data_IF_777383941765
#
_entry.id   IF_777383941765
#
_cell.length_a   1.000
_cell.length_b   1.000
_cell.length_c   1.000
_cell.angle_alpha   90.00
_cell.angle_beta   90.00
_cell.angle_gamma   90.00
#
_symmetry.space_group_name_H-M   'P 1'
#
loop_
_entity.id
_entity.type
_entity.pdbx_description
1 polymer ?
#
# COMPACT_ATOMS: atom_id res chain seq x y z
N UNK A 1 69.81 -55.58 -0.60
CA UNK A 1 69.91 -54.68 0.60
C UNK A 1 68.58 -53.52 0.16
N UNK A 2 68.46 -53.41 1.22
CA UNK A 2 67.09 -52.44 1.99
C UNK A 2 66.01 -51.62 0.95
N UNK A 3 64.99 -52.23 0.69
CA UNK A 3 63.76 -51.21 1.66
C UNK A 3 63.73 -49.48 0.66
N UNK A 4 62.86 -49.13 0.48
CA UNK A 4 61.31 -49.10 0.95
C UNK A 4 60.24 -48.30 -0.37
N UNK A 5 58.92 -48.67 0.30
CA UNK A 5 58.42 -48.04 -0.13
C UNK A 5 57.64 -46.88 -1.26
N UNK A 6 56.98 -47.36 -2.51
CA UNK A 6 55.52 -46.88 -2.38
C UNK A 6 55.39 -45.47 -2.33
N UNK A 7 54.55 -45.05 -3.36
CA UNK A 7 53.57 -45.50 -3.87
C UNK A 7 52.84 -44.39 -5.12
N UNK A 8 53.21 -44.50 -6.17
CA UNK A 8 51.86 -44.39 -7.08
C UNK A 8 51.68 -42.72 -7.98
N UNK A 9 51.83 -42.68 -9.27
CA UNK A 9 51.05 -43.21 -10.51
C UNK A 9 50.07 -42.18 -10.81
N UNK A 10 50.08 -40.97 -11.31
CA UNK A 10 48.66 -40.33 -12.31
C UNK A 10 47.83 -41.29 -13.05
N UNK A 11 47.08 -40.64 -13.26
CA UNK A 11 46.00 -40.71 -14.18
C UNK A 11 45.39 -40.05 -14.78
N UNK A 12 45.06 -39.11 -15.43
CA UNK A 12 44.51 -38.44 -16.50
C UNK A 12 43.47 -39.10 -16.94
N UNK A 13 41.77 -38.96 -17.12
CA UNK A 13 41.41 -38.66 -17.96
C UNK A 13 39.89 -39.16 -17.62
N UNK A 14 38.39 -38.36 -18.14
CA UNK A 14 37.39 -38.75 -19.01
C UNK A 14 36.31 -39.08 -17.88
N UNK A 15 35.68 -38.08 -17.48
CA UNK A 15 34.07 -38.56 -17.38
C UNK A 15 33.20 -36.95 -16.62
N UNK A 16 32.57 -35.84 -17.59
CA UNK A 16 31.57 -36.89 -17.80
C UNK A 16 30.37 -35.48 -16.97
N UNK A 17 29.35 -34.76 -18.10
CA UNK A 17 28.37 -34.16 -17.02
C UNK A 17 28.14 -34.40 -15.82
N UNK A 18 27.77 -33.48 -14.88
CA UNK A 18 27.24 -33.99 -13.47
C UNK A 18 27.07 -32.45 -13.01
N UNK A 19 25.79 -32.11 -13.39
CA UNK A 19 24.68 -30.24 -12.96
C UNK A 19 25.24 -30.18 -11.87
N UNK A 20 25.86 -28.76 -11.69
CA UNK A 20 25.97 -27.99 -10.60
C UNK A 20 24.56 -27.03 -10.79
N UNK A 21 23.89 -27.32 -10.56
CA UNK A 21 22.70 -26.55 -10.75
C UNK A 21 21.80 -26.87 -9.15
N UNK A 22 22.29 -26.14 -8.76
CA UNK A 22 21.49 -25.72 -7.60
C UNK A 22 22.12 -25.14 -6.92
N UNK A 23 20.67 -23.70 -6.26
CA UNK A 23 20.77 -22.40 -4.56
C UNK A 23 22.10 -21.99 -5.75
N UNK A 24 21.94 -20.45 -5.59
CA UNK A 24 21.08 -19.54 -6.16
C UNK A 24 19.36 -19.97 -4.73
N UNK A 25 20.33 -19.88 -3.67
CA UNK A 25 19.41 -19.81 -1.98
C UNK A 25 20.28 -19.30 -1.58
N UNK A 26 20.51 -17.92 -0.71
CA UNK A 26 21.66 -17.58 -0.11
C UNK A 26 21.52 -15.99 0.01
N UNK A 27 20.85 -14.97 -0.90
CA UNK A 27 20.64 -14.19 -0.81
C UNK A 27 19.69 -13.80 0.28
N UNK A 28 19.76 -14.19 1.15
CA UNK A 28 18.64 -13.44 2.32
C UNK A 28 17.90 -12.06 1.97
N UNK A 29 17.08 -12.03 1.51
CA UNK A 29 16.27 -11.25 1.59
C UNK A 29 15.89 -10.82 3.01
N UNK A 30 16.28 -10.41 4.03
CA UNK A 30 15.79 -9.68 5.33
C UNK A 30 14.47 -9.50 4.93
N UNK A 31 13.44 -9.59 6.38
CA UNK A 31 12.24 -9.62 5.69
C UNK A 31 12.21 -7.86 5.94
N UNK A 32 11.56 -7.35 4.93
CA UNK A 32 11.47 -5.47 5.15
C UNK A 32 10.59 -5.34 6.09
N UNK A 33 11.33 -5.07 7.07
CA UNK A 33 11.36 -3.86 8.45
C UNK A 33 10.55 -2.61 7.93
N UNK A 34 9.64 -2.77 6.74
CA UNK A 34 8.77 -1.46 6.52
C UNK A 34 7.59 -1.47 7.56
N UNK A 35 7.60 -1.09 8.17
CA UNK A 35 6.66 -0.49 9.45
C UNK A 35 6.06 0.29 8.41
N UNK A 36 5.22 0.86 8.13
CA UNK A 36 4.59 2.33 7.26
C UNK A 36 4.78 2.35 4.95
N UNK A 37 3.38 1.99 4.87
CA UNK A 37 3.45 2.34 3.48
C UNK A 37 3.90 3.38 2.90
N UNK A 38 5.04 3.41 1.11
CA UNK A 38 5.20 4.89 1.31
C UNK A 38 6.56 5.24 1.19
N UNK A 39 7.58 4.37 2.91
CA UNK A 39 8.78 4.93 3.76
C UNK A 39 9.44 4.84 2.27
N UNK A 40 10.78 5.18 1.91
CA UNK A 40 11.62 4.64 1.36
C UNK A 40 12.69 4.14 2.48
N UNK A 41 13.70 3.51 1.77
CA UNK A 41 14.73 2.82 3.15
C UNK A 41 15.39 4.06 3.58
N UNK A 42 15.75 4.95 2.86
CA UNK A 42 16.41 5.61 3.03
C UNK A 42 16.05 7.53 3.55
N UNK A 43 14.48 7.11 3.44
CA UNK A 43 13.84 8.61 3.88
C UNK A 43 14.01 8.67 5.01
N UNK A 44 14.86 9.85 5.53
CA UNK A 44 15.00 11.16 6.59
C UNK A 44 13.56 11.77 7.10
N UNK A 45 12.52 11.47 6.29
CA UNK A 45 11.59 12.49 6.45
C UNK A 45 10.25 11.92 7.23
N UNK A 46 9.90 12.00 8.33
CA UNK A 46 8.78 11.24 9.02
C UNK A 46 7.49 11.64 8.42
N UNK A 47 7.15 12.81 7.93
CA UNK A 47 6.18 13.55 7.34
C UNK A 47 5.01 12.71 6.06
N UNK A 48 5.84 12.45 4.87
CA UNK A 48 5.48 11.63 3.75
C UNK A 48 4.99 10.24 4.30
N UNK A 49 5.47 9.77 5.34
CA UNK A 49 5.03 8.48 6.21
C UNK A 49 3.49 8.64 6.37
N UNK A 50 3.36 10.21 7.45
CA UNK A 50 1.91 10.63 7.46
C UNK A 50 1.35 10.94 6.64
N UNK A 51 1.83 11.20 5.61
CA UNK A 51 0.05 12.18 4.74
C UNK A 51 0.49 10.29 3.79
N UNK A 52 1.22 9.89 3.39
CA UNK A 52 1.23 7.92 2.92
C UNK A 52 0.06 7.27 3.86
N UNK A 53 0.13 7.05 5.25
CA UNK A 53 -0.63 6.44 6.14
C UNK A 53 -2.09 6.90 5.98
N UNK A 54 -2.31 8.37 6.19
CA UNK A 54 -3.52 9.25 5.86
C UNK A 54 -4.06 8.42 4.65
N UNK A 55 -3.18 8.71 3.53
CA UNK A 55 -3.92 8.22 2.55
C UNK A 55 -4.13 6.79 2.69
N UNK A 56 -3.71 5.94 2.80
CA UNK A 56 -4.02 4.33 3.06
C UNK A 56 -5.30 4.41 3.87
N UNK A 57 -5.41 5.25 5.28
CA UNK A 57 -6.38 4.93 5.57
C UNK A 57 -7.37 5.52 5.36
N UNK A 58 -7.51 6.93 4.68
CA UNK A 58 -8.60 7.17 4.08
C UNK A 58 -9.44 6.96 2.63
N UNK A 59 -8.47 6.12 2.13
CA UNK A 59 -9.13 5.20 1.13
C UNK A 59 -9.93 3.93 1.21
N UNK A 60 -9.32 3.67 1.96
CA UNK A 60 -9.30 2.10 2.69
C UNK A 60 -10.49 2.38 3.22
N UNK A 61 -11.06 3.04 3.86
CA UNK A 61 -12.22 3.52 4.98
C UNK A 61 -13.02 3.75 3.49
N UNK A 62 -12.76 4.97 2.85
CA UNK A 62 -13.90 5.45 1.69
C UNK A 62 -14.36 4.07 0.95
N UNK A 63 -13.51 3.46 0.48
CA UNK A 63 -13.81 1.64 -0.09
C UNK A 63 -14.89 1.23 0.95
N UNK A 64 -14.67 1.01 2.15
CA UNK A 64 -15.87 0.26 3.07
C UNK A 64 -16.82 1.31 2.74
N UNK A 65 -17.16 2.66 2.88
CA UNK A 65 -18.21 3.58 2.37
C UNK A 65 -19.17 3.00 1.43
N UNK A 66 -18.36 3.09 0.42
CA UNK A 66 -18.90 2.92 -0.42
C UNK A 66 -19.64 1.32 -0.45
N UNK A 67 -19.22 0.26 -0.19
CA UNK A 67 -19.65 -0.70 -0.90
C UNK A 67 -19.76 -1.38 0.88
N UNK A 68 -20.93 -0.90 1.56
CA UNK A 68 -21.03 -1.89 3.22
C UNK A 68 -21.58 -3.21 3.22
N UNK A 69 -22.06 -3.59 2.37
CA UNK A 69 -22.47 -5.19 2.28
C UNK A 69 -21.49 -6.17 2.04
N UNK A 70 -19.97 -5.40 1.74
CA UNK A 70 -19.34 -6.44 0.86
C UNK A 70 -18.07 -6.90 1.93
N UNK A 71 -17.84 -8.00 1.96
CA UNK A 71 -16.91 -8.47 3.07
C UNK A 71 -15.15 -7.97 2.28
N UNK A 72 -14.38 -6.62 3.24
CA UNK A 72 -13.37 -6.12 2.65
C UNK A 72 -12.66 -6.15 3.67
N UNK A 73 -11.25 -6.70 3.40
CA UNK A 73 -9.73 -6.61 4.45
C UNK A 73 -9.00 -5.44 4.17
N UNK A 74 -8.49 -4.83 5.02
CA UNK A 74 -7.25 -3.69 4.72
C UNK A 74 -6.08 -4.42 5.60
N UNK A 75 -4.95 -3.30 5.08
CA UNK A 75 -3.82 -3.20 5.71
C UNK A 75 -4.52 -2.62 7.51
N UNK A 76 -4.00 -3.95 8.40
CA UNK A 76 -2.75 -4.65 8.71
C UNK A 76 -3.47 -5.86 8.25
N UNK A 77 -4.44 -6.76 7.56
CA UNK A 77 -4.73 -7.84 7.60
C UNK A 77 -3.60 -8.64 6.26
N UNK A 78 -3.56 -9.33 6.84
CA UNK A 78 -2.66 -10.69 5.96
C UNK A 78 -3.26 -11.41 4.97
N UNK A 79 -2.39 -11.96 3.98
CA UNK A 79 -2.94 -12.91 3.29
C UNK A 79 -3.52 -14.65 3.54
N UNK A 80 -2.98 -14.60 4.61
CA UNK A 80 -3.39 -16.26 5.65
C UNK A 80 -4.92 -15.39 6.37
N UNK A 81 -5.52 -14.14 6.90
CA UNK A 81 -6.47 -13.95 7.28
C UNK A 81 -7.41 -13.30 6.68
N UNK A 82 -6.65 -13.13 5.50
CA UNK A 82 -7.82 -12.75 4.04
C UNK A 82 -8.40 -13.81 3.72
N UNK A 83 -7.45 -15.41 3.22
CA UNK A 83 -8.05 -16.50 2.78
C UNK A 83 -9.01 -17.06 3.56
N UNK A 84 -8.87 -16.92 4.90
CA UNK A 84 -9.65 -17.92 6.23
C UNK A 84 -10.54 -17.13 6.55
N UNK A 85 -11.09 -15.93 6.39
CA UNK A 85 -12.12 -15.01 7.00
C UNK A 85 -12.42 -14.71 5.77
N UNK A 86 -12.15 -14.78 4.33
CA UNK A 86 -12.71 -14.45 3.47
C UNK A 86 -13.57 -15.53 2.79
N UNK A 87 -13.09 -16.66 3.46
CA UNK A 87 -13.57 -18.16 3.48
C UNK A 87 -13.08 -18.47 2.00
N UNK A 88 -12.12 -17.86 0.95
CA UNK A 88 -11.63 -18.35 0.04
C UNK A 88 -10.69 -19.48 -0.26
N UNK A 89 -10.30 -20.48 0.79
CA UNK A 89 -9.81 -21.61 0.63
C UNK A 89 -8.75 -22.16 2.18
N UNK A 90 -8.20 -22.78 1.40
CA UNK A 90 -7.11 -23.10 3.17
C UNK A 90 -5.83 -22.03 2.93
N UNK A 91 -5.29 -21.57 3.98
CA UNK A 91 -4.78 -20.77 4.28
C UNK A 91 -2.76 -21.49 4.35
N UNK A 92 -3.30 -22.62 4.69
CA UNK A 92 -1.93 -23.40 4.57
C UNK A 92 -1.36 -23.76 3.32
N UNK A 93 -2.02 -23.84 2.05
CA UNK A 93 -1.43 -23.44 0.65
C UNK A 93 -1.05 -22.08 0.46
N UNK A 94 -0.59 -21.31 1.10
CA UNK A 94 0.50 -20.15 1.27
C UNK A 94 1.81 -20.57 2.07
N UNK A 95 3.04 -20.11 1.66
CA UNK A 95 4.17 -20.66 2.08
C UNK A 95 4.35 -19.70 3.44
N UNK A 96 5.00 -20.01 4.38
CA UNK A 96 5.23 -19.28 5.56
C UNK A 96 5.18 -17.90 5.48
N UNK A 97 6.21 -17.39 4.51
CA UNK A 97 6.43 -15.75 4.23
C UNK A 97 5.31 -15.26 3.76
N UNK A 98 5.06 -15.77 2.66
CA UNK A 98 3.58 -15.27 1.58
C UNK A 98 2.55 -15.10 2.96
N UNK A 99 2.15 -15.76 3.67
CA UNK A 99 1.35 -15.83 4.35
C UNK A 99 1.04 -14.39 5.39
N UNK A 100 2.25 -13.40 5.21
CA UNK A 100 2.41 -12.61 6.01
C UNK A 100 2.40 -10.84 5.11
N UNK A 101 2.38 -11.06 4.24
CA UNK A 101 1.90 -10.26 2.99
C UNK A 101 0.50 -9.25 3.24
N UNK A 102 0.51 -8.61 3.37
CA UNK A 102 -0.90 -6.93 3.04
C UNK A 102 -0.75 -6.09 2.14
N UNK A 103 -1.85 -6.92 1.59
CA UNK A 103 -2.15 -5.85 0.15
C UNK A 103 -3.16 -4.85 1.01
N UNK A 104 -3.26 -3.34 0.40
CA UNK A 104 -3.76 -2.93 0.86
C UNK A 104 -5.53 -2.45 0.85
N UNK A 105 -6.07 -3.15 -0.30
CA UNK A 105 -7.40 -3.20 -0.17
C UNK A 105 -8.03 -4.85 -0.74
N UNK A 106 -8.43 -5.65 -0.31
CA UNK A 106 -8.88 -6.74 -0.93
C UNK A 106 -10.56 -6.81 -0.66
N UNK A 107 -11.70 -7.05 -1.36
CA UNK A 107 -12.97 -6.87 -1.29
C UNK A 107 -12.99 -8.36 -2.00
N UNK A 108 -13.42 -9.70 -1.10
CA UNK A 108 -13.53 -10.95 -1.27
C UNK A 108 -14.85 -11.19 -1.76
N UNK A 109 -16.11 -10.41 -1.84
CA UNK A 109 -17.27 -9.86 -2.26
C UNK A 109 -16.71 -9.67 -4.16
N UNK A 110 -16.20 -8.85 -4.50
CA UNK A 110 -16.22 -9.01 -5.60
C UNK A 110 -14.72 -9.25 -6.24
N UNK A 111 -13.87 -10.24 -5.13
CA UNK A 111 -12.90 -10.61 -5.99
C UNK A 111 -11.61 -9.68 -6.54
N UNK A 112 -11.73 -8.89 -5.97
CA UNK A 112 -10.93 -7.59 -6.38
C UNK A 112 -9.74 -7.25 -5.45
N UNK A 113 -8.73 -6.74 -6.02
CA UNK A 113 -7.30 -6.33 -5.13
C UNK A 113 -6.94 -4.97 -5.38
N UNK A 114 -6.83 -3.98 -4.71
CA UNK A 114 -5.60 -2.87 -5.11
C UNK A 114 -5.02 -2.67 -4.11
N UNK A 115 -3.96 -2.09 -4.86
CA UNK A 115 -2.37 -1.41 -3.84
C UNK A 115 -2.53 -0.11 -4.02
N UNK A 116 -2.32 0.92 -3.23
CA UNK A 116 -2.22 2.46 -2.86
C UNK A 116 -1.00 2.79 -3.08
N UNK A 117 -0.91 3.59 -3.87
CA UNK A 117 0.77 4.12 -4.08
C UNK A 117 0.46 5.88 -4.82
N UNK A 118 1.56 6.84 -4.04
CA UNK A 118 1.90 8.09 -4.37
C UNK A 118 1.15 8.22 -5.69
N UNK A 119 0.90 9.18 -6.57
CA UNK A 119 0.80 9.54 -8.04
C UNK A 119 1.99 10.10 -8.42
N UNK A 120 3.03 9.44 -9.08
CA UNK A 120 4.20 9.06 -9.48
C UNK A 120 5.30 8.06 -9.73
N UNK A 121 5.80 7.94 -10.95
CA UNK A 121 6.14 6.61 -12.07
C UNK A 121 6.80 5.68 -11.15
N UNK A 122 7.37 6.26 -10.13
CA UNK A 122 8.29 4.83 -8.98
C UNK A 122 6.69 4.40 -8.12
N UNK A 123 5.71 5.09 -7.71
CA UNK A 123 4.63 4.83 -7.42
C UNK A 123 4.08 3.57 -8.06
N UNK A 124 3.62 4.44 -9.45
CA UNK A 124 2.92 3.03 -10.42
C UNK A 124 3.26 2.15 -10.29
N UNK A 125 5.07 1.82 -10.57
CA UNK A 125 6.03 0.69 -10.99
C UNK A 125 5.67 0.15 -9.53
N UNK A 126 5.92 0.56 -8.08
CA UNK A 126 5.73 -0.68 -7.33
C UNK A 126 4.20 -1.31 -7.07
N UNK A 127 2.88 0.11 -7.28
CA UNK A 127 1.69 -0.74 -7.03
C UNK A 127 1.80 -1.79 -8.27
N UNK A 128 1.84 -1.94 -9.67
CA UNK A 128 2.36 -2.43 -10.25
C UNK A 128 2.37 -4.02 -10.02
N UNK A 129 4.03 -4.07 -9.31
CA UNK A 129 5.15 -5.04 -8.98
C UNK A 129 4.10 -5.32 -7.87
N UNK A 130 3.86 -4.86 -6.50
CA UNK A 130 2.98 -5.52 -5.37
C UNK A 130 1.66 -6.05 -5.91
N UNK A 131 0.50 -5.37 -6.43
CA UNK A 131 -0.59 -5.96 -6.34
C UNK A 131 -0.33 -7.44 -7.64
N UNK A 132 0.64 -7.07 -8.49
CA UNK A 132 0.71 -8.62 -8.95
C UNK A 132 1.33 -9.55 -8.75
N UNK A 133 2.53 -9.55 -7.50
CA UNK A 133 2.83 -10.47 -6.65
C UNK A 133 1.30 -10.99 -5.46
N UNK A 134 0.68 -10.32 -5.10
CA UNK A 134 -0.29 -10.72 -4.03
C UNK A 134 -1.17 -11.36 -4.95
N UNK A 135 -1.92 -10.78 -6.03
CA UNK A 135 -2.77 -11.56 -7.00
C UNK A 135 -2.36 -12.94 -7.18
N UNK A 136 -0.89 -13.09 -7.70
CA UNK A 136 -0.51 -14.42 -7.79
C UNK A 136 -0.14 -15.26 -6.78
N UNK A 137 -0.16 -14.75 -5.38
CA UNK A 137 0.05 -15.60 -4.49
C UNK A 137 -1.17 -16.04 -3.97
N UNK A 138 -2.27 -14.76 -3.79
CA UNK A 138 -3.77 -15.45 -3.32
C UNK A 138 -4.27 -16.69 -4.57
N UNK A 139 -4.31 -16.18 -5.58
CA UNK A 139 -4.61 -17.15 -6.92
C UNK A 139 -3.93 -18.49 -6.86
N UNK A 140 -2.71 -18.70 -6.36
CA UNK A 140 -2.42 -19.79 -5.84
C UNK A 140 -2.63 -20.91 -5.05
N UNK A 141 -3.74 -19.77 -3.97
CA UNK A 141 -3.77 -20.67 -2.67
C UNK A 141 -5.40 -21.07 -2.43
N UNK A 142 -6.24 -20.34 -3.18
CA UNK A 142 -7.59 -20.17 -3.61
C UNK A 142 -8.08 -21.08 -4.08
N UNK A 143 -9.24 -21.19 -4.42
CA UNK A 143 -10.33 -22.14 -5.25
C UNK A 143 -10.18 -21.32 -6.42
N UNK A 144 -10.43 -22.13 -7.39
CA UNK A 144 -10.47 -21.86 -9.10
C UNK A 144 -11.76 -20.87 -9.08
N UNK A 145 -12.98 -20.91 -8.31
CA UNK A 145 -14.12 -20.23 -8.34
C UNK A 145 -14.01 -18.65 -8.14
N UNK A 146 -12.76 -18.69 -6.85
CA UNK A 146 -12.81 -17.44 -6.06
C UNK A 146 -11.35 -16.75 -6.27
N UNK A 147 -11.47 -17.05 -7.76
CA UNK A 147 -9.83 -15.90 -7.97
C UNK A 147 -9.97 -14.42 -8.60
N UNK A 148 -9.08 -14.12 -7.33
CA UNK A 148 -9.08 -12.18 -7.54
C UNK A 148 -8.15 -11.63 -8.93
N UNK A 149 -8.65 -10.98 -8.97
CA UNK A 149 -8.28 -9.74 -10.04
C UNK A 149 -7.84 -8.44 -9.55
N UNK A 150 -7.10 -7.50 -10.52
CA UNK A 150 -6.63 -6.24 -10.06
C UNK A 150 -8.38 -5.68 -10.24
N UNK A 151 -8.79 -4.94 -8.95
CA UNK A 151 -10.33 -3.75 -9.06
C UNK A 151 -9.72 -2.65 -9.87
N UNK A 152 -11.34 -2.37 -10.51
CA UNK A 152 -10.71 -1.23 -11.26
C UNK A 152 -12.17 0.00 -10.98
N UNK A 153 -11.58 1.11 -11.62
CA UNK A 153 -13.08 2.29 -10.92
C UNK A 153 -12.76 2.72 -10.04
N UNK A 154 -12.40 2.20 -9.12
CA UNK A 154 -12.23 3.19 -7.70
C UNK A 154 -11.28 4.95 -7.80
N UNK A 155 -12.56 5.42 -7.56
CA UNK A 155 -11.75 6.69 -7.70
C UNK A 155 -12.13 7.82 -6.62
N UNK A 156 -11.96 9.00 -6.26
CA UNK A 156 -12.74 9.73 -4.80
C UNK A 156 -11.67 10.86 -5.18
N UNK A 157 -12.18 11.76 -4.09
CA UNK A 157 -11.26 12.87 -3.24
C UNK A 157 -12.01 13.18 -1.86
N UNK A 158 -11.20 13.61 -0.73
CA UNK A 158 -11.68 14.33 0.21
C UNK A 158 -10.80 15.54 0.13
N UNK A 159 -11.14 16.33 1.04
CA UNK A 159 -10.81 17.62 1.62
C UNK A 159 -10.63 17.74 3.14
N UNK A 160 -9.39 17.88 3.01
CA UNK A 160 -9.29 18.79 4.76
C UNK A 160 -8.73 20.43 4.58
N UNK A 161 -9.41 20.88 5.71
CA UNK A 161 -9.68 22.43 5.88
C UNK A 161 -8.67 22.54 7.12
N UNK A 162 -7.92 23.16 7.39
CA UNK A 162 -7.16 23.97 8.91
C UNK A 162 -7.78 25.47 8.57
N UNK A 163 -8.17 25.93 9.79
CA UNK A 163 -8.82 26.69 10.16
C UNK A 163 -10.15 27.56 9.35
N UNK A 164 -10.69 28.46 10.13
CA UNK A 164 -11.78 28.94 8.85
C UNK A 164 -11.13 29.85 7.99
N UNK A 165 -11.51 28.91 6.68
CA UNK A 165 -10.48 29.54 5.59
C UNK A 165 -9.39 29.72 5.60
N UNK A 166 -8.63 28.64 6.01
CA UNK A 166 -7.35 28.51 5.92
C UNK A 166 -6.72 27.83 4.63
N UNK A 167 -5.54 26.79 4.91
CA UNK A 167 -5.56 26.29 3.75
C UNK A 167 -6.33 24.83 3.54
N UNK A 168 -6.41 24.80 2.83
CA UNK A 168 -7.57 23.46 2.50
C UNK A 168 -6.46 22.53 1.55
N UNK A 169 -6.64 21.27 1.61
CA UNK A 169 -5.56 20.17 1.15
C UNK A 169 -6.93 19.25 0.53
N UNK A 170 -6.30 19.02 -0.04
CA UNK A 170 -7.19 18.15 -0.70
C UNK A 170 -6.35 16.61 -1.00
N UNK A 171 -7.20 15.38 -0.82
CA UNK A 171 -6.26 14.24 -1.52
C UNK A 171 -7.13 13.79 -2.43
N UNK A 172 -6.46 13.22 -3.40
CA UNK A 172 -7.21 12.47 -4.48
C UNK A 172 -7.00 11.22 -5.03
N UNK A 173 -7.54 10.40 -5.26
CA UNK A 173 -7.17 8.74 -5.58
C UNK A 173 -7.59 8.71 -7.18
N UNK A 174 -7.17 7.80 -7.97
CA UNK A 174 -7.91 7.02 -9.28
C UNK A 174 -7.10 5.57 -9.42
N UNK A 175 -7.51 5.05 -10.22
CA UNK A 175 -7.46 3.47 -10.32
C UNK A 175 -7.15 3.34 -11.95
N UNK A 176 -5.87 3.74 -12.42
CA UNK A 176 -5.68 3.98 -13.51
C UNK A 176 -5.90 2.87 -14.61
N UNK A 177 -4.78 1.39 -13.80
CA UNK A 177 -4.53 0.22 -14.03
C UNK A 177 -5.71 -0.94 -12.72
N UNK A 178 -5.68 -2.20 -13.61
CA UNK A 178 -6.52 -2.77 -12.86
C UNK A 178 -5.48 -3.13 -11.23
N UNK A 179 -6.27 -3.05 -10.09
CA UNK A 179 -5.67 -3.26 -8.66
C UNK A 179 -4.25 -2.15 -8.66
N UNK A 180 -4.51 -1.09 -9.74
CA UNK A 180 -3.30 -0.15 -8.88
C UNK A 180 -3.85 1.44 -8.70
N UNK A 181 -4.16 1.73 -7.79
CA UNK A 181 -4.80 2.79 -6.80
C UNK A 181 -3.95 3.79 -6.60
N UNK A 182 -3.38 4.76 -7.63
CA UNK A 182 -2.90 5.97 -7.38
C UNK A 182 -3.61 7.50 -6.50
N UNK A 183 -2.59 7.80 -5.35
CA UNK A 183 -2.89 9.02 -4.51
C UNK A 183 -1.83 10.31 -4.72
N UNK A 184 -2.75 11.24 -4.41
CA UNK A 184 -2.22 12.73 -4.64
C UNK A 184 -2.51 13.49 -3.56
N UNK A 185 -1.52 14.13 -3.06
CA UNK A 185 -2.28 15.71 -2.27
C UNK A 185 -2.05 16.58 -2.73
N UNK A 186 -2.40 17.61 -2.35
CA UNK A 186 -2.77 18.86 -3.57
C UNK A 186 -3.19 20.05 -2.28
N UNK A 187 -2.42 21.57 -2.76
CA UNK A 187 -2.74 22.33 -1.35
C UNK A 187 -3.86 23.62 -2.64
N UNK A 188 -4.69 24.26 -1.87
CA UNK A 188 -5.26 25.44 -2.15
C UNK A 188 -4.60 26.44 -1.40
N UNK A 189 -4.58 27.61 -1.93
CA UNK A 189 -3.86 28.50 -0.81
C UNK A 189 -4.85 29.33 -0.26
N UNK A 190 -4.79 29.76 1.34
CA UNK A 190 -5.56 30.34 2.47
C UNK A 190 -6.32 31.45 1.26
N UNK A 191 -7.73 31.91 1.51
CA UNK A 191 -8.72 32.47 1.05
C UNK A 191 -9.71 33.08 2.09
N UNK A 192 -9.34 34.11 2.82
CA UNK A 192 -9.71 34.39 4.07
C UNK A 192 -11.09 34.87 3.91
N UNK A 193 -12.34 34.41 4.33
CA UNK A 193 -13.52 34.57 4.39
C UNK A 193 -14.41 34.02 2.76
N UNK A 194 -13.73 32.74 2.34
CA UNK A 194 -14.32 32.20 1.09
C UNK A 194 -14.76 30.56 1.37
N UNK A 195 -15.69 30.85 0.85
CA UNK A 195 -16.24 29.61 1.23
C UNK A 195 -15.73 27.66 1.21
N UNK A 196 -15.70 26.94 1.50
CA UNK A 196 -14.98 25.61 1.06
C UNK A 196 -15.38 25.60 -0.72
N UNK A 197 -16.59 25.55 -1.28
CA UNK A 197 -16.83 25.36 -2.80
C UNK A 197 -15.45 26.29 -3.30
N UNK A 198 -15.95 27.85 -3.05
CA UNK A 198 -15.12 28.60 -3.79
C UNK A 198 -13.56 28.73 -3.72
N UNK A 199 -12.84 27.95 -2.41
CA UNK A 199 -11.91 27.32 -2.63
C UNK A 199 -11.07 26.64 -3.61
N UNK A 200 -11.87 25.36 -3.04
CA UNK A 200 -12.09 24.32 -4.26
C UNK A 200 -11.96 24.05 -5.47
N UNK A 201 -12.44 25.39 -6.21
CA UNK A 201 -12.51 25.98 -7.50
C UNK A 201 -11.33 26.69 -7.87
N UNK A 202 -10.32 27.01 -6.76
CA UNK A 202 -8.75 27.72 -6.85
C UNK A 202 -7.94 26.33 -7.15
N UNK A 203 -7.23 27.15 -8.87
CA UNK A 203 -5.81 26.39 -8.79
C UNK A 203 -5.07 25.35 -7.90
N UNK A 204 -5.33 24.35 -8.28
CA UNK A 204 -4.66 23.36 -7.38
C UNK A 204 -3.08 23.67 -7.58
N UNK A 205 -2.36 23.60 -6.48
CA UNK A 205 -0.86 23.59 -5.94
C UNK A 205 -0.29 22.11 -5.30
N UNK A 206 1.06 21.66 -5.97
CA UNK A 206 1.42 20.98 -4.91
C UNK A 206 1.61 21.29 -3.50
N UNK A 207 1.52 20.36 -2.78
CA UNK A 207 1.32 20.17 -1.63
C UNK A 207 2.93 20.65 -1.03
N UNK A 208 3.30 21.86 -0.82
CA UNK A 208 4.34 22.47 0.00
C UNK A 208 5.39 21.29 0.90
N UNK A 209 6.25 20.97 1.03
CA UNK A 209 7.37 20.63 1.75
C UNK A 209 6.99 20.56 3.30
N UNK A 210 7.07 21.80 2.80
CA UNK A 210 6.79 23.05 4.91
C UNK A 210 5.65 22.50 5.82
N UNK A 211 4.99 23.04 4.47
CA UNK A 211 3.10 22.83 5.03
C UNK A 211 3.21 21.19 5.53
N UNK A 212 3.27 20.07 4.56
CA UNK A 212 3.20 18.76 4.86
C UNK A 212 4.05 18.56 6.52
N UNK A 213 5.47 18.98 6.45
CA UNK A 213 6.36 19.17 7.76
C UNK A 213 5.34 19.20 8.92
N UNK A 214 4.87 20.72 8.71
CA UNK A 214 4.04 21.34 10.17
C UNK A 214 3.08 20.29 10.13
N UNK A 215 2.06 20.05 9.40
CA UNK A 215 0.63 19.83 9.80
C UNK A 215 0.39 18.41 9.16
N UNK A 216 1.48 17.86 8.85
CA UNK A 216 1.63 16.28 8.27
C UNK A 216 0.70 15.38 9.51
N UNK A 217 1.48 15.21 10.11
CA UNK A 217 0.63 14.47 11.24
C UNK A 217 -1.06 14.54 12.13
N UNK A 218 -1.16 15.92 12.20
CA UNK A 218 -2.23 16.21 12.84
C UNK A 218 -3.15 16.05 11.44
N UNK A 219 -2.67 15.99 9.75
CA UNK A 219 -3.79 15.31 8.80
C UNK A 219 -3.92 14.19 9.19
N UNK A 220 -2.86 13.11 9.29
CA UNK A 220 -3.42 11.95 9.61
C UNK A 220 -4.51 11.58 10.80
N UNK A 221 -4.18 12.52 12.27
CA UNK A 221 -5.26 11.85 13.18
C UNK A 221 -6.24 13.03 12.68
N UNK A 222 -6.69 14.33 12.28
CA UNK A 222 -7.92 14.42 11.79
C UNK A 222 -8.73 13.47 10.99
N UNK A 223 -8.16 12.39 9.51
CA UNK A 223 -8.47 12.22 9.14
C UNK A 223 -9.36 10.47 9.70
N UNK A 224 -8.33 10.33 10.50
CA UNK A 224 -8.74 9.30 11.06
C UNK A 224 -9.26 9.53 12.14
N UNK A 225 -9.99 10.86 13.31
CA UNK A 225 -11.02 11.17 13.81
C UNK A 225 -12.30 11.12 12.58
N UNK A 226 -12.34 11.67 11.53
CA UNK A 226 -13.56 11.90 11.01
C UNK A 226 -14.18 10.58 9.95
N UNK A 227 -13.26 9.43 10.36
CA UNK A 227 -13.88 8.04 9.55
C UNK A 227 -14.62 7.22 10.77
N UNK A 228 -13.12 7.52 12.04
CA UNK A 228 -13.64 6.00 12.96
C UNK A 228 -14.64 6.70 14.04
N UNK A 229 -15.12 8.12 13.83
CA UNK A 229 -15.80 8.93 15.11
C UNK A 229 -14.92 8.71 16.45
N UNK A 230 -13.61 8.99 16.43
CA UNK A 230 -12.93 9.21 17.10
C UNK A 230 -12.94 10.79 17.64
N UNK A 231 -11.54 10.92 18.59
CA UNK A 231 -11.53 12.64 18.97
C UNK A 231 -10.68 13.04 18.29
N UNK A 232 -11.29 14.65 17.75
CA UNK A 232 -10.42 15.30 17.59
C UNK A 232 -8.87 15.76 17.29
N UNK A 233 -8.09 15.69 16.83
CA UNK A 233 -6.51 16.00 17.76
C UNK A 233 -6.39 17.43 18.15
N UNK A 234 -5.33 17.62 19.45
CA UNK A 234 -5.11 19.18 19.97
C UNK A 234 -5.02 20.21 19.21
N UNK A 235 -5.68 20.86 19.43
CA UNK A 235 -5.28 22.33 18.45
C UNK A 235 -5.71 22.25 16.92
N UNK A 236 -6.36 21.21 16.47
CA UNK A 236 -7.11 21.17 15.52
C UNK A 236 -8.29 22.19 15.12
N UNK A 237 -8.50 22.99 14.20
CA UNK A 237 -9.80 24.12 14.50
C UNK A 237 -9.97 23.98 12.85
N UNK A 238 -10.30 22.82 12.47
CA UNK A 238 -10.54 22.53 10.95
C UNK A 238 -12.28 21.63 10.56
N UNK A 239 -12.06 21.38 8.93
CA UNK A 239 -12.53 20.49 9.07
C UNK A 239 -12.68 19.35 8.05
N UNK A 240 -13.10 18.31 7.80
CA UNK A 240 -12.52 17.26 6.87
C UNK A 240 -14.20 16.84 5.94
N UNK A 241 -14.12 17.35 4.77
CA UNK A 241 -15.14 17.05 3.72
C UNK A 241 -14.79 15.45 3.02
N UNK A 242 -15.56 14.56 3.51
CA UNK A 242 -15.94 13.45 3.15
C UNK A 242 -16.19 13.29 1.32
N UNK A 243 -16.00 12.44 0.60
CA UNK A 243 -16.74 12.33 -0.64
C UNK A 243 -17.74 11.84 -0.70
N UNK A 244 -18.79 11.58 0.38
CA UNK A 244 -19.87 11.89 0.61
C UNK A 244 -20.95 12.91 0.93
N UNK A 245 -19.94 14.36 1.24
CA UNK A 245 -20.44 15.41 1.54
C UNK A 245 -20.57 16.02 0.52
N UNK A 246 -19.56 15.98 -1.00
CA UNK A 246 -19.35 16.75 -2.22
C UNK A 246 -20.89 16.32 -2.98
N UNK A 247 -21.93 16.72 -2.56
CA UNK A 247 -23.27 17.20 -3.45
C UNK A 247 -23.52 18.28 -4.11
#
# INVERSE_FOLDING_TARGET
MMECGSRRRYGWRLAGFLLVLLAALGAQAEPPAYKLPGRKPDSQEPWDAFLGKAAHVAIGRQYLVQYPSRTVFLDPDNLSTIVEDGKLGDPKRLSKFVRLLRPDITDTSALVLFEIKPDNEEGLKEARQQAGRYLAALNGAVEPDKKLKGGTGFEGSLFLEFENGGALWQLSWRTPEPGVTLYRWSYRREKPHASWKERAAQKEEALPKEEAEQRGEMAEQAIRAAYEKGEWPNGFQGQVYLPVDCH
#
